data_IF_268654809874
#
_entry.id   IF_268654809874
#
_cell.length_a   1.000
_cell.length_b   1.000
_cell.length_c   1.000
_cell.angle_alpha   90.00
_cell.angle_beta   90.00
_cell.angle_gamma   90.00
#
_symmetry.space_group_name_H-M   'P 1'
#
loop_
_entity.id
_entity.type
_entity.pdbx_description
1 polymer ?
#
# COMPACT_ATOMS: atom_id res chain seq x y z
N UNK A 1 11.16 9.01 -1.83
CA UNK A 1 11.19 7.32 -1.59
C UNK A 1 12.05 6.98 -0.66
N UNK A 2 12.18 5.83 -0.04
CA UNK A 2 12.98 5.44 0.13
C UNK A 2 13.69 4.43 -0.37
N UNK A 3 15.39 4.42 -0.74
CA UNK A 3 15.57 3.10 -1.78
C UNK A 3 16.93 2.61 -0.53
N UNK A 4 17.23 1.15 -0.91
CA UNK A 4 18.06 0.64 -0.49
C UNK A 4 18.95 -0.19 -1.35
N UNK A 5 20.40 -0.03 -0.77
CA UNK A 5 21.34 -0.45 -1.85
C UNK A 5 22.32 -1.69 -0.91
N UNK A 6 22.33 -2.70 -1.82
CA UNK A 6 22.64 -3.93 -1.39
C UNK A 6 24.87 -3.92 -1.14
N UNK A 7 25.58 -2.54 -1.35
CA UNK A 7 26.61 -2.98 -1.27
C UNK A 7 27.16 -2.23 0.21
N UNK A 8 26.57 -1.20 0.47
CA UNK A 8 26.67 -0.01 1.59
C UNK A 8 25.79 -0.65 2.56
N UNK A 9 24.42 -1.35 2.53
CA UNK A 9 23.68 -1.87 3.15
C UNK A 9 22.92 -0.72 3.84
N UNK A 10 23.23 0.75 3.30
CA UNK A 10 22.30 1.93 3.70
C UNK A 10 20.77 2.38 3.17
N UNK A 11 20.06 2.70 3.61
CA UNK A 11 18.30 2.98 3.35
C UNK A 11 18.82 4.70 3.45
N UNK A 12 18.12 5.70 2.33
CA UNK A 12 18.42 6.48 2.12
C UNK A 12 17.24 6.75 1.10
N UNK A 13 16.56 8.39 1.52
CA UNK A 13 15.23 8.91 0.87
C UNK A 13 16.04 9.57 -0.33
N UNK A 14 15.23 9.10 -1.73
CA UNK A 14 15.77 10.06 -2.81
C UNK A 14 14.00 10.03 -3.56
N UNK A 15 13.87 11.19 -4.39
CA UNK A 15 12.78 11.92 -4.94
C UNK A 15 13.08 12.05 -6.38
N UNK A 16 12.49 11.01 -7.34
CA UNK A 16 12.16 10.50 -8.25
C UNK A 16 11.10 11.43 -9.06
N UNK A 17 11.22 11.54 -10.23
CA UNK A 17 10.01 12.01 -10.90
C UNK A 17 9.72 10.47 -11.59
N UNK A 18 8.13 10.31 -11.63
CA UNK A 18 7.70 9.19 -12.54
C UNK A 18 8.23 9.08 -14.06
N UNK A 19 8.66 10.03 -14.27
CA UNK A 19 9.80 10.08 -16.04
C UNK A 19 10.28 10.46 -16.04
N UNK A 20 11.32 9.88 -14.84
CA UNK A 20 12.72 10.27 -15.08
C UNK A 20 13.45 8.45 -15.07
N UNK A 21 14.52 8.59 -15.53
CA UNK A 21 15.54 7.30 -15.68
C UNK A 21 15.70 6.29 -14.10
N UNK A 22 15.59 5.02 -14.05
CA UNK A 22 15.87 5.11 -12.67
C UNK A 22 17.14 4.88 -12.52
N UNK A 23 17.24 5.62 -10.91
CA UNK A 23 18.52 5.57 -10.21
C UNK A 23 19.22 4.16 -10.16
N UNK A 24 20.51 4.09 -10.87
CA UNK A 24 21.93 3.44 -10.74
C UNK A 24 22.86 3.29 -10.25
N UNK A 25 22.95 4.47 -9.56
CA UNK A 25 24.13 4.46 -8.74
C UNK A 25 24.01 5.04 -7.38
N UNK A 26 24.38 4.48 -5.80
CA UNK A 26 24.15 4.95 -4.54
C UNK A 26 24.36 6.24 -4.34
N UNK A 27 24.12 7.44 -3.89
CA UNK A 27 23.93 8.34 -3.60
C UNK A 27 24.86 8.39 -2.52
N UNK A 28 25.15 6.84 -1.49
CA UNK A 28 26.15 7.14 0.05
C UNK A 28 27.46 7.06 -0.37
N UNK A 29 27.07 6.10 -0.99
CA UNK A 29 28.70 5.16 -1.73
C UNK A 29 29.41 5.44 -2.64
N UNK A 30 28.34 5.61 -3.99
CA UNK A 30 28.83 6.28 -4.95
C UNK A 30 28.99 5.25 -6.21
N UNK A 31 28.61 3.79 -5.70
CA UNK A 31 28.79 2.95 -6.17
C UNK A 31 27.67 2.24 -6.88
N UNK A 32 27.94 2.05 -8.31
CA UNK A 32 26.76 1.30 -9.58
C UNK A 32 26.16 0.01 -9.27
N UNK A 33 25.39 -0.21 -8.34
CA UNK A 33 25.27 -1.32 -7.71
C UNK A 33 23.40 -1.92 -8.02
N UNK A 34 22.79 -2.77 -7.65
CA UNK A 34 21.37 -3.17 -7.41
C UNK A 34 20.89 -2.43 -6.19
N UNK A 35 19.95 -1.45 -7.07
CA UNK A 35 19.26 -0.58 -5.88
C UNK A 35 17.79 -1.16 -5.87
N UNK A 36 17.63 -0.62 -5.08
CA UNK A 36 15.56 -1.62 -4.51
C UNK A 36 15.06 -0.04 -3.94
N UNK A 37 14.02 0.27 -4.52
CA UNK A 37 13.02 0.88 -3.89
C UNK A 37 11.85 0.24 -2.60
N UNK A 38 11.87 0.35 -1.34
CA UNK A 38 10.95 0.15 -0.28
C UNK A 38 9.90 0.66 -0.66
N UNK A 39 8.72 -0.35 -0.64
CA UNK A 39 7.27 0.12 -0.40
C UNK A 39 7.10 -0.09 0.96
N UNK A 40 6.20 0.77 1.48
CA UNK A 40 5.80 0.89 2.71
C UNK A 40 4.65 0.35 2.35
N UNK A 41 4.16 -0.70 3.37
CA UNK A 41 3.02 -1.81 3.42
C UNK A 41 1.63 -0.67 3.62
N UNK A 42 0.78 0.17 2.66
CA UNK A 42 -0.07 1.08 2.91
C UNK A 42 -1.61 0.66 3.63
N UNK A 43 -1.51 0.40 5.14
CA UNK A 43 -3.05 0.57 5.54
C UNK A 43 -4.49 0.68 5.35
N UNK A 44 -4.43 1.61 4.21
CA UNK A 44 -5.92 2.55 4.16
C UNK A 44 -6.89 1.89 3.52
N UNK A 45 -8.47 1.59 4.51
CA UNK A 45 -9.17 1.19 3.64
C UNK A 45 -10.19 2.30 2.77
N UNK A 46 -10.88 2.17 1.93
CA UNK A 46 -12.04 3.42 1.41
C UNK A 46 -13.46 2.99 1.90
N UNK A 47 -13.72 3.64 2.29
CA UNK A 47 -15.33 3.61 3.11
C UNK A 47 -16.04 3.96 2.17
N UNK A 48 -17.15 3.20 1.66
CA UNK A 48 -18.70 3.28 0.38
C UNK A 48 -19.01 2.17 -0.60
N UNK A 49 -19.85 2.39 -0.87
CA UNK A 49 -20.68 1.37 -1.80
C UNK A 49 -20.27 1.20 -3.03
N UNK A 50 -19.17 2.24 -3.24
CA UNK A 50 -18.44 1.65 -4.72
C UNK A 50 -17.99 0.20 -5.15
N UNK A 51 -17.72 -0.20 -5.87
CA UNK A 51 -16.93 -1.28 -7.12
C UNK A 51 -16.05 -2.47 -6.17
N UNK A 52 -15.08 -1.75 -5.40
CA UNK A 52 -14.33 -1.74 -4.54
C UNK A 52 -14.54 -3.13 -3.29
N UNK A 53 -16.07 -2.21 -2.76
CA UNK A 53 -16.61 -3.12 -1.74
C UNK A 53 -17.31 -4.36 -1.72
N UNK A 54 -18.04 -4.23 -3.17
CA UNK A 54 -18.62 -4.93 -3.69
C UNK A 54 -18.53 -5.98 -3.98
N UNK A 55 -17.30 -6.18 -5.26
CA UNK A 55 -16.57 -7.37 -6.19
C UNK A 55 -15.28 -7.61 -5.47
N UNK A 56 -14.79 -6.81 -4.95
CA UNK A 56 -13.15 -7.35 -4.06
C UNK A 56 -13.41 -8.09 -3.08
N UNK A 57 -14.27 -7.51 -1.89
CA UNK A 57 -14.19 -8.42 -1.11
C UNK A 57 -15.09 -9.72 -0.93
N UNK A 58 -15.51 -10.12 -1.86
CA UNK A 58 -15.96 -11.51 -2.19
C UNK A 58 -15.39 -13.18 -1.35
N UNK A 59 -13.86 -12.27 -1.39
CA UNK A 59 -12.90 -13.76 -1.01
C UNK A 59 -12.67 -13.38 0.57
N UNK A 60 -13.63 -14.15 1.36
CA UNK A 60 -13.59 -14.06 2.67
C UNK A 60 -12.80 -14.48 3.34
N UNK A 61 -12.24 -13.64 4.18
CA UNK A 61 -11.94 -13.88 5.50
C UNK A 61 -11.48 -12.43 6.69
N UNK A 62 -12.74 -12.60 6.71
CA UNK A 62 -13.74 -11.91 8.29
C UNK A 62 -12.81 -11.92 9.29
N UNK A 63 -11.66 -11.10 9.48
CA UNK A 63 -10.64 -10.48 10.68
C UNK A 63 -10.99 -9.78 11.39
N UNK A 64 -11.76 -10.03 12.66
CA UNK A 64 -12.43 -9.80 13.47
C UNK A 64 -13.87 -9.72 14.21
N UNK A 65 -14.41 -10.81 14.82
CA UNK A 65 -15.01 -10.85 16.19
C UNK A 65 -15.70 -9.49 16.30
N UNK A 66 -17.04 -9.88 16.72
CA UNK A 66 -17.78 -10.28 17.92
C UNK A 66 -19.23 -10.29 17.93
N UNK A 67 -19.78 -11.51 18.41
CA UNK A 67 -21.32 -11.14 18.93
C UNK A 67 -22.37 -9.53 19.02
N UNK A 68 -23.60 -10.14 18.66
CA UNK A 68 -25.06 -9.38 19.17
C UNK A 68 -25.45 -8.52 19.09
N UNK A 69 -26.24 -8.12 18.06
CA UNK A 69 -27.83 -8.33 18.33
C UNK A 69 -28.71 -7.49 17.17
N UNK A 70 -29.58 -7.85 17.05
CA UNK A 70 -30.73 -8.14 16.73
C UNK A 70 -31.51 -6.57 16.12
N UNK A 71 -32.04 -6.15 15.20
CA UNK A 71 -32.82 -5.62 14.81
C UNK A 71 -33.09 -5.17 13.11
N UNK A 72 -33.58 -5.78 12.74
CA UNK A 72 -34.41 -5.05 10.72
C UNK A 72 -36.18 -4.35 11.65
N UNK A 73 -36.31 -2.96 11.47
CA UNK A 73 -36.83 -2.81 9.96
C UNK A 73 -36.53 -2.02 8.86
N UNK A 74 -36.64 -2.22 7.71
CA UNK A 74 -37.04 -1.86 6.46
C UNK A 74 -38.28 -0.27 6.64
N UNK A 75 -37.19 0.69 5.34
CA UNK A 75 -38.43 1.74 5.28
C UNK A 75 -37.57 2.33 3.78
N UNK A 76 -38.93 2.11 2.87
CA UNK A 76 -38.71 2.39 1.62
C UNK A 76 -38.96 3.93 1.54
N UNK A 77 -38.00 5.13 0.69
CA UNK A 77 -39.19 6.01 0.10
C UNK A 77 -37.72 6.72 -0.73
N UNK A 78 -37.63 6.89 -2.04
CA UNK A 78 -38.30 7.36 -2.90
C UNK A 78 -36.97 8.68 -3.94
#
# INVERSE_FOLDING_TARGET
MNINASKCNEVFEHFERISDEPLQTCLKCGSVNTISKIISSSGFRLSGTGWYETDFKNTKKNINKSETNKNKPDSKAE
#
